data_IF_092430121578
#
_entry.id   IF_092430121578
#
_cell.length_a   1.000
_cell.length_b   1.000
_cell.length_c   1.000
_cell.angle_alpha   90.00
_cell.angle_beta   90.00
_cell.angle_gamma   90.00
#
_symmetry.space_group_name_H-M   'P 1'
#
loop_
_entity.id
_entity.type
_entity.pdbx_description
1 polymer ?
#
# COMPACT_ATOMS: atom_id res chain seq x y z
N UNK A 1 -87.29 6.81 20.10
CA UNK A 1 -85.99 6.63 18.80
C UNK A 1 -84.80 7.38 19.34
N UNK A 2 -84.01 6.54 18.98
CA UNK A 2 -82.17 7.22 19.35
C UNK A 2 -81.10 7.10 20.42
N UNK A 3 -81.45 5.41 20.39
CA UNK A 3 -80.33 5.11 21.50
C UNK A 3 -79.32 4.08 21.23
N UNK A 4 -79.59 3.00 19.77
CA UNK A 4 -79.26 1.79 19.40
C UNK A 4 -77.88 1.79 18.69
N UNK A 5 -77.93 2.95 18.06
CA UNK A 5 -77.13 2.86 16.59
C UNK A 5 -75.37 3.38 17.18
N UNK A 6 -75.47 3.77 18.45
CA UNK A 6 -73.89 4.19 18.28
C UNK A 6 -72.92 3.30 18.70
N UNK A 7 -74.03 1.96 19.45
CA UNK A 7 -72.76 0.54 19.92
C UNK A 7 -72.52 -0.18 19.10
N UNK A 8 -72.99 -0.44 18.21
CA UNK A 8 -72.43 -0.94 16.86
C UNK A 8 -71.28 -0.90 16.11
N UNK A 9 -71.33 0.58 16.00
CA UNK A 9 -70.17 0.87 15.16
C UNK A 9 -68.56 1.03 15.49
N UNK A 10 -68.73 0.89 17.16
CA UNK A 10 -67.89 0.90 18.42
C UNK A 10 -67.39 -0.46 18.25
N UNK A 11 -68.29 -1.43 17.93
CA UNK A 11 -68.21 -2.91 17.84
C UNK A 11 -67.24 -3.64 17.02
N UNK A 12 -67.28 -2.88 15.28
CA UNK A 12 -66.74 -2.93 14.36
C UNK A 12 -65.39 -2.87 13.90
N UNK A 13 -65.19 -1.49 14.90
CA UNK A 13 -63.26 -1.17 14.79
C UNK A 13 -62.43 -2.09 15.58
N UNK A 14 -62.81 -3.20 16.45
CA UNK A 14 -62.37 -3.97 17.07
C UNK A 14 -61.21 -5.01 16.91
N UNK A 15 -61.30 -5.28 15.69
CA UNK A 15 -61.05 -6.98 15.18
C UNK A 15 -60.16 -6.96 13.49
N UNK A 16 -59.56 -5.65 13.24
CA UNK A 16 -59.01 -5.27 12.66
C UNK A 16 -57.62 -4.95 12.99
N UNK A 17 -57.04 -5.16 13.97
CA UNK A 17 -55.37 -5.19 14.66
C UNK A 17 -54.80 -5.84 13.61
N UNK A 18 -54.23 -5.63 12.17
CA UNK A 18 -53.23 -6.69 12.02
C UNK A 18 -52.28 -7.00 12.39
N UNK A 19 -51.77 -7.62 13.23
CA UNK A 19 -50.82 -8.52 13.32
C UNK A 19 -49.58 -8.01 12.50
N UNK A 20 -48.96 -7.25 12.63
CA UNK A 20 -47.57 -7.07 12.02
C UNK A 20 -46.42 -6.30 12.78
N UNK A 21 -45.19 -6.89 12.30
CA UNK A 21 -44.31 -6.25 12.63
C UNK A 21 -43.54 -5.38 11.73
N UNK A 22 -43.48 -3.78 12.80
CA UNK A 22 -42.37 -2.72 11.52
C UNK A 22 -40.94 -3.20 12.65
N UNK A 23 -40.22 -3.45 11.34
CA UNK A 23 -38.77 -3.43 11.75
C UNK A 23 -37.78 -2.45 10.53
N UNK A 24 -36.74 -1.54 11.33
CA UNK A 24 -36.40 -0.92 10.15
C UNK A 24 -37.21 -0.05 9.12
N UNK A 25 -38.26 0.47 9.69
CA UNK A 25 -38.93 0.74 8.35
C UNK A 25 -39.68 0.16 7.44
N UNK A 26 -39.51 -1.22 7.35
CA UNK A 26 -41.36 -2.31 6.66
C UNK A 26 -41.51 -3.08 7.67
N UNK A 27 -42.94 -3.19 6.87
CA UNK A 27 -44.06 -3.83 7.77
C UNK A 27 -43.93 -5.29 6.91
N UNK A 28 -43.89 -6.19 8.61
CA UNK A 28 -43.64 -7.87 7.95
C UNK A 28 -45.49 -7.64 8.70
N UNK A 29 -45.60 -9.46 8.38
CA UNK A 29 -47.00 -10.33 8.41
C UNK A 29 -46.85 -10.96 9.37
N UNK A 30 -47.81 -11.03 10.03
CA UNK A 30 -47.12 -12.07 11.64
C UNK A 30 -46.89 -13.56 10.84
N UNK A 31 -45.84 -14.64 11.76
CA UNK A 31 -45.01 -15.38 11.33
C UNK A 31 -44.19 -14.93 9.94
N UNK A 32 -44.63 -14.16 9.45
CA UNK A 32 -43.53 -13.95 8.23
C UNK A 32 -41.59 -14.18 8.59
N UNK A 33 -41.21 -14.84 7.85
CA UNK A 33 -39.56 -14.68 7.67
C UNK A 33 -38.78 -14.00 6.89
N UNK A 34 -37.85 -13.08 7.42
CA UNK A 34 -36.96 -11.97 6.56
C UNK A 34 -35.67 -11.94 6.78
N UNK A 35 -34.54 -11.98 5.96
CA UNK A 35 -32.97 -11.34 6.37
C UNK A 35 -33.04 -9.98 6.84
N UNK A 36 -32.03 -9.88 7.69
CA UNK A 36 -31.46 -8.98 8.19
C UNK A 36 -30.11 -9.09 8.32
N UNK A 37 -29.67 -8.77 7.05
CA UNK A 37 -27.92 -9.18 6.67
C UNK A 37 -27.87 -10.67 6.54
N UNK A 38 -26.55 -11.17 7.50
CA UNK A 38 -26.68 -12.88 7.78
C UNK A 38 -27.69 -13.17 8.59
N UNK A 39 -28.30 -12.73 9.34
CA UNK A 39 -29.44 -12.87 10.17
C UNK A 39 -30.90 -13.50 9.54
N UNK A 40 -31.09 -14.25 10.47
CA UNK A 40 -32.78 -15.00 10.18
C UNK A 40 -33.71 -14.33 10.88
N UNK A 41 -34.71 -13.28 10.94
CA UNK A 41 -35.47 -12.54 11.39
C UNK A 41 -36.41 -13.40 11.23
N UNK A 42 -38.02 -13.73 11.89
CA UNK A 42 -39.43 -13.67 12.18
C UNK A 42 -40.15 -12.63 12.94
N UNK A 43 -41.22 -12.70 12.24
CA UNK A 43 -42.71 -11.50 12.90
C UNK A 43 -43.06 -12.43 13.86
N UNK A 44 -42.81 -12.37 15.50
CA UNK A 44 -43.64 -13.09 16.40
C UNK A 44 -44.85 -12.34 16.93
N UNK A 45 -45.20 -12.95 18.16
CA UNK A 45 -46.54 -12.71 18.64
C UNK A 45 -46.67 -11.03 19.35
N UNK A 46 -47.48 -10.53 19.34
CA UNK A 46 -47.64 -9.30 19.70
C UNK A 46 -46.05 -8.24 19.27
N UNK A 47 -46.49 -8.49 17.74
CA UNK A 47 -45.88 -7.41 17.33
C UNK A 47 -44.37 -7.40 17.04
N UNK A 48 -43.77 -7.98 17.79
CA UNK A 48 -42.12 -8.39 18.02
C UNK A 48 -41.54 -8.99 16.75
N UNK A 49 -40.30 -8.81 16.71
CA UNK A 49 -39.40 -9.17 15.97
C UNK A 49 -38.19 -9.82 16.88
N UNK A 50 -38.27 -11.26 16.03
CA UNK A 50 -36.73 -12.27 16.94
C UNK A 50 -35.89 -12.30 15.51
N UNK A 51 -34.54 -11.91 15.90
CA UNK A 51 -33.53 -12.43 15.10
C UNK A 51 -32.26 -13.16 15.55
N UNK A 52 -32.03 -14.01 14.63
CA UNK A 52 -30.29 -14.51 15.69
C UNK A 52 -29.68 -13.47 15.67
N UNK A 53 -28.48 -14.10 16.48
CA UNK A 53 -27.36 -13.15 16.50
C UNK A 53 -25.89 -13.09 16.24
N UNK A 54 -26.04 -13.44 14.74
CA UNK A 54 -24.83 -13.39 14.28
C UNK A 54 -23.92 -11.76 14.11
N UNK A 55 -22.59 -12.43 14.33
CA UNK A 55 -21.70 -11.32 14.11
C UNK A 55 -21.95 -11.28 12.68
N UNK A 56 -22.48 -10.65 11.86
CA UNK A 56 -22.54 -10.28 10.53
C UNK A 56 -21.47 -9.51 9.98
N UNK A 57 -20.18 -9.78 9.90
CA UNK A 57 -19.31 -8.70 9.12
C UNK A 57 -20.05 -8.31 8.07
N UNK A 58 -20.37 -6.87 8.02
CA UNK A 58 -20.75 -6.51 6.97
C UNK A 58 -19.95 -6.50 5.69
N UNK A 59 -20.07 -7.57 4.88
CA UNK A 59 -19.31 -7.84 3.38
C UNK A 59 -19.26 -6.63 2.81
N UNK A 60 -19.84 -5.49 2.90
CA UNK A 60 -19.49 -4.50 1.92
C UNK A 60 -18.46 -3.82 2.26
N UNK A 61 -17.48 -4.30 3.33
CA UNK A 61 -16.35 -3.67 2.56
C UNK A 61 -15.43 -4.48 1.55
N UNK A 62 -15.80 -3.70 0.54
CA UNK A 62 -15.29 -4.55 -1.29
C UNK A 62 -14.14 -4.87 -0.78
N UNK A 63 -13.88 -5.94 -0.50
CA UNK A 63 -12.68 -6.38 -0.27
C UNK A 63 -11.66 -6.54 -1.28
N UNK A 64 -10.43 -5.83 -0.73
CA UNK A 64 -9.71 -5.00 -1.59
C UNK A 64 -8.35 -4.93 -0.82
N UNK A 65 -7.07 -4.69 -1.64
CA UNK A 65 -6.12 -4.52 -1.25
C UNK A 65 -5.35 -3.28 -1.16
N UNK A 66 -5.06 -2.92 -0.55
CA UNK A 66 -4.07 -2.02 -0.44
C UNK A 66 -2.54 -1.39 -0.89
N UNK A 67 -2.13 -1.18 -1.78
CA UNK A 67 -0.44 -1.54 -2.74
C UNK A 67 -0.31 -0.41 -2.75
N UNK A 68 1.07 -0.24 -2.16
CA UNK A 68 1.82 1.32 -2.61
C UNK A 68 0.65 2.25 -2.42
N UNK A 69 -0.21 2.21 -2.17
CA UNK A 69 -1.10 3.20 -1.55
C UNK A 69 -2.13 3.62 -2.99
N UNK A 70 -2.69 2.47 -3.77
CA UNK A 70 -3.35 2.17 -4.61
C UNK A 70 -4.52 1.26 -4.09
N UNK A 71 -5.40 1.31 -4.25
CA UNK A 71 -6.65 0.15 -3.71
C UNK A 71 -6.80 -0.69 -4.87
N UNK A 72 -7.17 -2.42 -5.13
CA UNK A 72 -7.02 -3.39 -5.90
C UNK A 72 -8.45 -3.92 -5.05
N UNK A 73 -9.05 -4.25 -6.14
CA UNK A 73 -10.01 -5.64 -5.67
C UNK A 73 -9.50 -7.07 -5.62
N UNK A 74 -9.99 -7.76 -4.51
CA UNK A 74 -9.71 -9.22 -4.57
C UNK A 74 -9.79 -9.70 -5.74
N UNK A 75 -8.87 -10.90 -5.96
CA UNK A 75 -8.57 -11.07 -7.24
C UNK A 75 -7.95 -10.39 -8.74
N UNK A 76 -7.74 -9.19 -8.75
CA UNK A 76 -6.97 -8.50 -9.29
C UNK A 76 -5.69 -8.91 -9.70
N UNK A 77 -5.36 -8.64 -10.87
CA UNK A 77 -3.77 -8.80 -11.28
C UNK A 77 -3.07 -7.28 -11.67
N UNK A 78 -2.50 -6.99 -11.51
CA UNK A 78 -1.84 -5.76 -11.78
C UNK A 78 -0.23 -5.97 -11.32
N UNK A 79 0.58 -4.51 -12.41
CA UNK A 79 2.10 -4.29 -12.39
C UNK A 79 2.10 -3.67 -11.12
N UNK A 80 3.65 -4.16 -10.81
CA UNK A 80 4.82 -3.32 -9.98
C UNK A 80 6.06 -3.59 -10.62
N UNK A 81 6.36 -2.67 -11.70
CA UNK A 81 7.31 -2.86 -12.61
C UNK A 81 7.07 -3.76 -13.62
N UNK A 82 8.20 -4.86 -13.69
CA UNK A 82 7.90 -5.82 -14.56
C UNK A 82 7.12 -7.28 -13.93
N UNK A 83 7.28 -6.79 -12.82
CA UNK A 83 6.53 -7.90 -12.17
C UNK A 83 5.02 -7.81 -11.93
N UNK A 84 4.46 -9.48 -12.03
CA UNK A 84 3.04 -9.49 -11.84
C UNK A 84 2.51 -9.83 -10.25
N UNK A 85 2.05 -8.82 -9.95
CA UNK A 85 1.21 -8.99 -8.50
C UNK A 85 -0.02 -9.27 -9.00
N UNK A 86 -0.46 -10.13 -7.87
CA UNK A 86 -2.27 -10.32 -7.47
C UNK A 86 -2.59 -10.24 -5.79
N UNK A 87 -3.99 -9.74 -5.60
CA UNK A 87 -4.56 -9.41 -4.67
C UNK A 87 -5.54 -10.63 -4.45
N UNK A 88 -5.00 -10.60 -3.04
CA UNK A 88 -5.45 -11.98 -2.28
C UNK A 88 -6.81 -11.41 -1.29
N UNK A 89 -6.95 -12.73 -0.52
CA UNK A 89 -8.40 -12.16 0.44
C UNK A 89 -7.39 -11.48 1.62
N UNK A 90 -8.08 -10.82 2.28
CA UNK A 90 -7.25 -10.21 3.65
C UNK A 90 -6.12 -9.56 3.38
N UNK A 91 -6.31 -8.29 2.50
CA UNK A 91 -5.68 -7.13 2.42
C UNK A 91 -3.95 -8.27 1.89
N UNK A 92 -3.82 -9.41 1.18
CA UNK A 92 -2.87 -9.51 0.65
C UNK A 92 -2.19 -9.66 -0.40
N UNK A 93 -1.30 -9.07 -0.71
CA UNK A 93 -0.57 -9.21 -2.05
C UNK A 93 0.39 -10.33 -2.61
N UNK A 94 0.26 -10.54 -3.57
CA UNK A 94 1.87 -11.59 -3.60
C UNK A 94 2.19 -11.14 -5.44
N UNK A 95 3.37 -11.32 -5.13
CA UNK A 95 3.84 -10.62 -6.88
C UNK A 95 5.33 -11.75 -6.78
N UNK A 96 5.55 -12.07 -8.55
CA UNK A 96 6.58 -12.04 -8.92
C UNK A 96 7.43 -11.76 -8.28
N UNK A 97 8.97 -12.50 -8.14
CA UNK A 97 10.12 -11.95 -7.83
C UNK A 97 11.12 -12.22 -8.95
N UNK A 98 10.86 -11.12 -9.92
CA UNK A 98 11.68 -10.71 -11.09
C UNK A 98 13.03 -9.97 -11.33
N UNK A 99 13.95 -10.22 -11.11
CA UNK A 99 14.90 -8.79 -11.45
C UNK A 99 14.22 -7.68 -12.48
N UNK A 100 13.60 -6.59 -12.26
CA UNK A 100 13.61 -6.21 -12.97
C UNK A 100 14.55 -5.51 -13.75
N UNK A 101 14.52 -5.28 -15.24
CA UNK A 101 15.85 -3.98 -15.79
C UNK A 101 15.24 -2.71 -15.77
N UNK A 102 16.40 -2.20 -15.04
CA UNK A 102 16.16 -0.38 -15.04
C UNK A 102 15.94 0.01 -16.25
N UNK A 103 14.88 0.35 -16.46
CA UNK A 103 14.24 1.25 -17.83
C UNK A 103 14.69 2.31 -17.21
N UNK A 104 15.12 2.81 -18.52
CA UNK A 104 15.17 4.44 -18.85
C UNK A 104 14.48 5.44 -18.57
N UNK A 105 13.41 5.02 -18.39
CA UNK A 105 11.87 6.13 -17.78
C UNK A 105 12.33 6.61 -16.49
N UNK A 106 13.20 5.79 -15.48
CA UNK A 106 13.33 6.08 -13.87
C UNK A 106 14.93 6.60 -14.14
N UNK A 107 15.11 7.42 -15.33
CA UNK A 107 16.10 8.75 -14.68
C UNK A 107 16.05 8.98 -13.20
N UNK A 108 16.41 8.46 -12.07
CA UNK A 108 16.75 8.95 -10.93
C UNK A 108 18.29 9.80 -12.11
N UNK A 109 18.52 10.99 -11.85
CA UNK A 109 19.05 11.92 -12.26
C UNK A 109 20.03 11.68 -11.14
N UNK A 110 21.70 10.60 -11.83
CA UNK A 110 22.52 9.96 -10.61
C UNK A 110 23.37 10.79 -11.58
N UNK A 111 24.71 11.20 -11.21
CA UNK A 111 25.84 11.57 -11.52
C UNK A 111 26.95 10.22 -10.93
N UNK A 112 27.84 9.42 -11.96
CA UNK A 112 28.87 8.35 -11.86
C UNK A 112 29.65 9.21 -11.93
N UNK A 113 31.13 8.80 -10.21
CA UNK A 113 32.10 9.88 -10.61
C UNK A 113 33.08 8.96 -9.71
N UNK A 114 34.52 8.04 -10.53
CA UNK A 114 35.04 7.24 -9.67
C UNK A 114 34.38 5.59 -9.37
N UNK A 115 33.52 5.07 -10.54
CA UNK A 115 33.01 4.16 -10.24
C UNK A 115 31.93 4.34 -8.77
N UNK A 116 31.59 5.51 -8.29
CA UNK A 116 30.66 5.50 -7.38
C UNK A 116 29.06 6.48 -8.01
N UNK A 117 27.92 6.04 -7.59
CA UNK A 117 26.95 6.49 -7.97
C UNK A 117 26.46 8.02 -6.56
N UNK A 118 26.43 8.57 -7.33
CA UNK A 118 25.81 9.85 -6.64
C UNK A 118 24.77 11.03 -6.95
N UNK A 119 23.51 10.98 -5.79
CA UNK A 119 21.97 11.52 -6.15
C UNK A 119 22.12 12.99 -6.68
N UNK A 120 21.26 13.58 -7.61
CA UNK A 120 21.43 14.45 -7.86
C UNK A 120 21.15 15.86 -6.76
N UNK A 121 22.15 16.56 -6.81
CA UNK A 121 22.01 17.75 -5.60
C UNK A 121 22.51 17.22 -4.07
N UNK A 122 23.24 16.17 -4.46
CA UNK A 122 24.46 15.88 -3.31
C UNK A 122 25.73 16.40 -3.74
N UNK A 123 26.24 16.69 -2.17
CA UNK A 123 27.94 17.13 -2.24
C UNK A 123 28.98 16.01 -1.53
N UNK A 124 29.96 15.96 -1.47
CA UNK A 124 31.16 15.23 -1.56
C UNK A 124 32.43 15.43 -1.81
N UNK A 125 33.14 14.97 -0.57
CA UNK A 125 34.47 15.38 -0.74
C UNK A 125 35.19 14.29 -1.88
N UNK A 126 36.03 14.96 -2.48
CA UNK A 126 37.66 14.16 -3.15
C UNK A 126 38.68 14.95 -2.87
N UNK A 127 39.58 13.90 -2.12
CA UNK A 127 40.67 14.80 -1.44
C UNK A 127 40.14 16.15 -0.60
N UNK A 128 40.35 17.41 -1.04
CA UNK A 128 40.52 18.43 -0.37
C UNK A 128 39.01 19.17 -0.94
N UNK A 129 38.71 18.72 -2.51
CA UNK A 129 37.80 19.21 -3.19
C UNK A 129 36.71 18.88 -2.49
N UNK A 130 35.76 19.85 -3.17
CA UNK A 130 34.40 19.87 -2.26
C UNK A 130 33.53 19.74 -4.13
N UNK A 131 32.96 18.71 -4.27
CA UNK A 131 32.29 18.18 -5.52
C UNK A 131 30.98 18.44 -5.56
N UNK A 132 30.07 18.34 -6.28
CA UNK A 132 28.54 18.96 -6.41
C UNK A 132 27.85 17.53 -7.43
N UNK A 133 27.03 16.89 -7.82
CA UNK A 133 26.12 16.25 -8.40
C UNK A 133 25.06 17.40 -9.02
N UNK A 134 25.12 17.45 -10.71
CA UNK A 134 24.43 18.81 -10.99
C UNK A 134 23.44 17.86 -11.64
N UNK A 135 21.87 18.97 -11.64
CA UNK A 135 20.79 18.40 -12.40
C UNK A 135 21.06 17.96 -14.06
N UNK A 136 22.43 17.90 -13.96
CA UNK A 136 22.65 17.54 -15.71
C UNK A 136 23.38 16.44 -15.59
N UNK A 137 23.06 15.55 -14.87
CA UNK A 137 23.83 14.44 -14.21
C UNK A 137 25.84 14.34 -14.36
N UNK A 138 26.47 15.91 -14.13
CA UNK A 138 27.55 16.50 -14.00
C UNK A 138 27.95 16.29 -13.10
N UNK A 139 29.16 15.91 -12.72
CA UNK A 139 30.21 16.52 -11.28
C UNK A 139 30.86 17.57 -11.69
N UNK A 140 30.68 18.37 -10.82
CA UNK A 140 31.21 19.35 -10.62
C UNK A 140 32.17 19.85 -9.63
N UNK A 141 33.17 19.90 -9.72
CA UNK A 141 34.27 19.87 -8.57
C UNK A 141 34.94 21.59 -8.23
N UNK A 142 35.65 21.82 -6.58
CA UNK A 142 36.60 22.80 -6.89
C UNK A 142 37.82 22.63 -7.33
N UNK A 143 38.39 23.48 -7.61
CA UNK A 143 39.60 22.95 -8.13
C UNK A 143 40.75 23.64 -7.28
N UNK A 144 40.99 22.98 -6.28
CA UNK A 144 42.07 23.43 -5.17
C UNK A 144 43.05 22.58 -5.46
N UNK A 145 44.64 23.32 -5.39
CA UNK A 145 45.70 21.90 -5.04
C UNK A 145 45.63 21.53 -3.81
N UNK A 146 45.35 20.29 -4.06
CA UNK A 146 45.48 19.38 -2.51
C UNK A 146 46.71 18.83 -2.04
N UNK A 147 47.18 19.21 -1.06
CA UNK A 147 48.59 18.31 -0.01
C UNK A 147 47.93 17.07 -0.17
N UNK A 148 49.23 16.65 -0.89
CA UNK A 148 49.44 14.65 -1.15
C UNK A 148 49.73 14.56 0.48
N UNK A 149 48.97 13.56 0.86
CA UNK A 149 49.71 12.71 2.16
C UNK A 149 49.88 11.21 1.94
N UNK A 150 50.51 10.85 2.93
CA UNK A 150 51.28 9.52 2.92
C UNK A 150 50.56 8.92 2.44
N UNK A 151 49.37 8.44 2.64
CA UNK A 151 47.84 7.27 2.40
C UNK A 151 48.00 7.12 0.66
N UNK A 152 48.01 8.80 0.18
CA UNK A 152 47.82 8.97 -1.46
C UNK A 152 49.27 8.14 -2.13
N UNK A 153 50.43 8.84 -1.70
CA UNK A 153 51.56 8.60 -1.79
C UNK A 153 51.31 6.09 -1.79
N UNK A 154 51.17 5.77 -0.90
CA UNK A 154 50.63 4.39 -0.42
C UNK A 154 49.62 3.88 -1.45
N UNK A 155 49.04 4.31 -2.06
CA UNK A 155 48.02 4.00 -2.95
C UNK A 155 48.65 4.03 -4.43
N UNK A 156 49.37 5.33 -4.65
CA UNK A 156 49.81 5.25 -5.85
C UNK A 156 50.95 4.62 -6.01
N UNK A 157 51.69 4.06 -5.12
CA UNK A 157 53.05 3.06 -5.02
C UNK A 157 52.49 1.34 -5.82
N UNK A 158 51.00 1.32 -4.84
CA UNK A 158 49.96 0.26 -4.95
C UNK A 158 49.96 -0.44 -6.04
N UNK A 159 49.08 1.06 -7.04
CA UNK A 159 48.64 0.71 -8.36
C UNK A 159 49.81 1.12 -9.23
N UNK A 160 50.94 1.38 -8.81
CA UNK A 160 52.05 1.42 -9.87
C UNK A 160 52.69 -0.60 -10.16
N UNK A 161 52.41 -0.97 -8.59
CA UNK A 161 52.95 -2.09 -8.29
C UNK A 161 52.00 -3.41 -9.44
N UNK A 162 50.44 -2.85 -9.25
CA UNK A 162 49.29 -4.16 -9.39
C UNK A 162 49.61 -3.71 -11.34
N UNK A 163 49.72 -2.57 -11.90
CA UNK A 163 49.68 -2.50 -13.05
C UNK A 163 51.21 -3.04 -13.94
N UNK A 164 51.98 -3.56 -12.95
CA UNK A 164 53.79 -3.45 -13.91
C UNK A 164 54.05 -3.02 -13.90
N UNK A 165 53.88 -1.52 -13.94
CA UNK A 165 54.73 -0.81 -14.59
C UNK A 165 56.23 -0.23 -14.38
N UNK A 166 56.30 0.10 -12.95
CA UNK A 166 57.53 -0.23 -12.06
C UNK A 166 58.02 -1.48 -11.93
N UNK A 167 59.08 -2.14 -11.95
CA UNK A 167 60.16 -2.91 -11.36
C UNK A 167 60.97 -1.59 -10.66
N UNK A 168 60.36 -1.99 -9.17
CA UNK A 168 61.13 -1.08 -7.66
C UNK A 168 62.64 -1.97 -8.13
N UNK A 169 63.82 -0.77 -8.13
CA UNK A 169 65.10 -1.58 -7.61
C UNK A 169 64.77 -1.89 -6.69
N UNK A 170 65.55 -3.44 -6.60
CA UNK A 170 65.94 -4.42 -5.22
C UNK A 170 66.81 -3.42 -4.69
N UNK A 171 66.74 -2.80 -3.49
CA UNK A 171 67.56 -2.18 -2.51
C UNK A 171 68.55 -3.28 -1.90
N UNK A 172 69.60 -3.61 -2.47
CA UNK A 172 71.10 -4.47 -1.81
C UNK A 172 71.17 -3.27 -0.24
N UNK A 173 70.81 -4.20 0.34
CA UNK A 173 71.85 -3.89 1.53
C UNK A 173 72.83 -4.65 1.42
N UNK A 174 73.98 -3.15 1.28
CA UNK A 174 75.66 -3.94 1.71
C UNK A 174 75.45 -3.78 3.20
#
# INVERSE_FOLDING_TARGET
>A
MSSFCFSFTIFLITILTIEACDYKGKHYKKNEQFKDDCNTCYCGEQNMVHCTLMSCSGDDDEKVCIYKKNVYKVGSSFKDDCNTCKCQSNNVVTCTKKFCPVTYEMKTKVCVYMNKVYKVGSSFKVMCNTCRCTSNNAVVCTKMMCPITKEDIEKFIEYLRNDKIVKLPTVKKD
#
